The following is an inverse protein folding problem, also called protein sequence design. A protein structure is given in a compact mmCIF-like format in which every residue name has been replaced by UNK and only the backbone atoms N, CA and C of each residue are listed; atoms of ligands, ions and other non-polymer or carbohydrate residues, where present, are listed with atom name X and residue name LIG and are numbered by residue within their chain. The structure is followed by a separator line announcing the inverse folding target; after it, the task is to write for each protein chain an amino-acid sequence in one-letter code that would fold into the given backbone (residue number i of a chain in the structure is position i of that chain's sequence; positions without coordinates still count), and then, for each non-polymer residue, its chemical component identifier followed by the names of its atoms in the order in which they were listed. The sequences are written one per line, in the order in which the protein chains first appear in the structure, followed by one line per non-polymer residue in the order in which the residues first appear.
data_IF_681217775077
#
_entry.id   IF_681217775077
#
_cell.length_a   1.000
_cell.length_b   1.000
_cell.length_c   1.000
_cell.angle_alpha   90.00
_cell.angle_beta   90.00
_cell.angle_gamma   90.00
#
_symmetry.space_group_name_H-M   'P 1'
#
loop_
_entity.id
_entity.type
_entity.pdbx_description
1 polymer ?
#
# COMPACT_ATOMS: atom_id res chain seq x y z
N UNK A 1 20.69 0.37 -7.65
CA UNK A 1 19.96 0.69 -8.61
C UNK A 1 18.61 0.37 -7.90
N UNK A 2 18.59 1.22 -7.10
CA UNK A 2 16.99 1.58 -6.28
C UNK A 2 15.98 1.85 -6.98
N UNK A 3 14.76 0.52 -7.34
CA UNK A 3 14.03 0.97 -7.86
C UNK A 3 12.73 1.59 -6.94
N UNK A 4 12.93 2.50 -7.31
CA UNK A 4 11.90 3.56 -6.21
C UNK A 4 10.76 3.76 -7.42
N UNK A 5 10.00 2.32 -6.73
CA UNK A 5 8.96 2.25 -7.51
C UNK A 5 7.30 3.36 -7.41
N UNK A 6 7.73 4.56 -8.32
CA UNK A 6 6.89 5.91 -8.50
C UNK A 6 5.81 5.27 -7.62
N UNK A 7 4.73 5.56 -6.66
CA UNK A 7 3.92 5.43 -5.86
C UNK A 7 3.10 6.61 -5.86
N UNK A 8 2.21 6.80 -6.29
CA UNK A 8 1.02 8.15 -6.22
C UNK A 8 0.09 7.68 -5.69
N UNK A 9 -0.29 7.93 -4.40
CA UNK A 9 -1.41 7.79 -3.03
C UNK A 9 -2.31 9.10 -3.23
N UNK A 10 -3.76 8.40 -3.52
CA UNK A 10 -4.72 9.40 -3.50
C UNK A 10 -6.04 8.98 -2.60
N UNK A 11 -6.55 10.00 -1.89
CA UNK A 11 -7.54 9.70 -0.65
C UNK A 11 -9.09 11.06 -1.64
N UNK A 12 -9.99 10.22 -1.24
CA UNK A 12 -11.10 11.26 -0.97
C UNK A 12 -11.78 10.87 0.18
N UNK A 13 -11.91 11.84 0.83
CA UNK A 13 -12.88 11.49 2.41
C UNK A 13 -13.60 12.95 2.30
N UNK A 14 -14.80 12.40 2.72
CA UNK A 14 -16.20 13.47 2.50
C UNK A 14 -17.27 12.62 3.98
N UNK A 15 -17.33 13.60 5.15
CA UNK A 15 -17.93 12.93 6.09
C UNK A 15 -19.22 12.73 6.25
N UNK A 16 -19.87 14.26 5.57
CA UNK A 16 -21.33 14.37 5.19
C UNK A 16 -21.65 12.80 4.63
N UNK A 17 -20.85 12.42 3.61
CA UNK A 17 -21.32 11.55 3.26
C UNK A 17 -21.05 9.74 2.91
N UNK A 18 -20.30 9.59 4.42
CA UNK A 18 -20.11 8.44 4.90
C UNK A 18 -19.07 7.85 3.95
N UNK A 19 -18.13 8.83 3.35
CA UNK A 19 -16.99 8.31 2.53
C UNK A 19 -15.91 8.71 2.74
N UNK A 20 -15.10 7.37 2.94
CA UNK A 20 -13.76 7.72 3.11
C UNK A 20 -13.03 6.26 2.13
N UNK A 21 -12.48 6.92 1.01
CA UNK A 21 -12.13 6.02 0.00
C UNK A 21 -10.61 6.20 -0.16
N UNK A 22 -9.21 5.30 -1.13
CA UNK A 22 -8.52 5.64 -1.01
C UNK A 22 -8.27 5.43 -2.47
N UNK A 23 -7.40 5.30 -3.11
CA UNK A 23 -7.03 4.92 -4.39
C UNK A 23 -5.37 5.14 -4.71
N UNK A 24 -4.11 4.05 -4.65
CA UNK A 24 -2.95 3.81 -4.51
C UNK A 24 -2.37 3.98 -6.29
N UNK A 25 -1.65 3.94 -6.60
CA UNK A 25 -0.81 3.53 -7.85
C UNK A 25 0.47 3.25 -7.64
N UNK A 26 0.64 1.91 -8.43
CA UNK A 26 2.50 1.95 -8.15
C UNK A 26 3.22 1.76 -9.68
N UNK A 27 3.93 2.23 -10.01
CA UNK A 27 4.57 1.97 -11.08
C UNK A 27 5.46 0.53 -10.62
N UNK A 28 5.67 -0.64 -11.06
CA UNK A 28 6.56 -1.86 -10.64
C UNK A 28 7.57 -2.44 -11.69
N UNK A 29 8.92 -2.29 -12.05
CA UNK A 29 9.65 -3.14 -12.92
C UNK A 29 8.88 -4.90 -12.87
N UNK A 30 8.89 -5.51 -14.36
CA UNK A 30 8.30 -6.77 -14.11
C UNK A 30 9.89 -7.70 -14.55
N UNK A 31 9.78 -9.34 -14.33
CA UNK A 31 10.83 -9.83 -15.01
C UNK A 31 11.20 -9.80 -16.15
N UNK A 32 10.19 -9.51 -16.91
CA UNK A 32 10.19 -9.51 -18.32
C UNK A 32 10.92 -7.91 -19.08
N UNK A 33 11.33 -7.09 -18.26
CA UNK A 33 11.91 -5.93 -19.12
C UNK A 33 10.70 -4.71 -18.98
N UNK A 34 9.83 -5.12 -19.24
CA UNK A 34 8.66 -4.31 -19.03
C UNK A 34 8.18 -3.52 -17.75
N UNK A 35 7.20 -2.81 -17.44
CA UNK A 35 6.58 -1.97 -16.76
C UNK A 35 5.26 -2.64 -16.08
N UNK A 36 5.08 -2.43 -15.21
CA UNK A 36 3.62 -2.72 -13.74
C UNK A 36 2.74 -1.97 -13.22
N UNK A 37 1.28 -1.36 -14.04
CA UNK A 37 1.41 -0.32 -13.00
C UNK A 37 -0.19 -0.95 -11.96
N UNK A 38 0.25 -0.97 -10.93
CA UNK A 38 -0.47 -1.93 -9.79
C UNK A 38 -1.34 -0.31 -9.42
N UNK A 39 -2.68 -1.16 -9.37
CA UNK A 39 -3.90 0.05 -8.89
C UNK A 39 -4.61 -0.83 -7.84
N UNK A 40 -4.77 -0.40 -6.49
CA UNK A 40 -5.32 -0.75 -5.38
C UNK A 40 -6.28 0.27 -4.75
N UNK A 41 -7.72 -0.07 -4.32
CA UNK A 41 -8.60 1.15 -4.13
C UNK A 41 -9.29 0.30 -3.22
N UNK A 42 -10.38 0.85 -2.21
CA UNK A 42 -11.27 0.96 -0.97
C UNK A 42 -11.56 1.51 -0.68
N UNK A 43 -12.46 1.22 0.43
CA UNK A 43 -12.79 1.99 1.53
C UNK A 43 -11.87 2.09 2.69
N UNK A 44 -11.03 3.43 3.14
CA UNK A 44 -10.10 3.23 4.05
C UNK A 44 -10.46 1.91 5.13
N UNK A 45 -9.02 1.67 5.73
CA UNK A 45 -9.91 0.39 6.73
C UNK A 45 -10.37 -0.65 6.19
N UNK A 46 -9.91 -0.87 4.91
CA UNK A 46 -10.29 -2.02 4.18
C UNK A 46 -9.17 -2.53 3.05
N UNK A 47 -9.17 -4.27 2.85
CA UNK A 47 -8.36 -4.80 2.19
C UNK A 47 -8.88 -4.08 0.67
N UNK A 48 -10.15 -3.81 0.43
CA UNK A 48 -10.01 -3.22 -0.89
C UNK A 48 -9.86 -3.99 -2.29
N UNK A 49 -9.11 -3.59 -3.48
CA UNK A 49 -9.21 -4.42 -4.51
C UNK A 49 -8.00 -3.83 -5.23
N UNK A 50 -7.16 -5.40 -6.17
CA UNK A 50 -5.93 -4.78 -6.82
C UNK A 50 -6.80 -5.69 -8.37
N UNK A 51 -6.04 -4.42 -9.22
CA UNK A 51 -5.62 -4.53 -10.70
C UNK A 51 -4.29 -4.59 -10.93
N UNK A 52 -3.46 -5.26 -11.33
CA UNK A 52 -2.54 -5.05 -12.33
C UNK A 52 -2.47 -4.73 -13.92
N UNK A 53 -1.78 -3.80 -14.35
CA UNK A 53 -1.63 -3.54 -15.97
C UNK A 53 -0.56 -3.80 -16.46
N UNK A 54 0.00 -4.63 -17.15
CA UNK A 54 1.70 -4.43 -17.88
C UNK A 54 1.16 -3.67 -19.38
N UNK A 55 2.88 -3.07 -19.32
CA UNK A 55 2.91 -2.25 -20.32
C UNK A 55 4.59 -2.79 -20.84
N UNK A 56 5.05 -2.58 -22.25
CA UNK A 56 6.21 -2.66 -22.41
C UNK A 56 7.22 -1.55 -21.95
N UNK A 57 6.70 -0.51 -21.61
CA UNK A 57 7.50 0.54 -20.91
C UNK A 57 7.39 1.06 -19.97
N UNK A 58 7.94 2.10 -19.13
CA UNK A 58 7.86 2.76 -17.61
C UNK A 58 7.20 3.19 -18.42
N UNK A 59 7.61 4.69 -19.21
CA UNK A 59 6.82 5.70 -19.97
C UNK A 59 5.27 5.70 -20.11
N UNK A 60 4.86 4.21 -20.65
CA UNK A 60 3.40 3.97 -21.04
C UNK A 60 2.97 3.73 -19.57
N UNK A 61 3.53 3.24 -18.73
CA UNK A 61 2.97 2.39 -17.42
C UNK A 61 2.56 3.84 -16.65
N UNK A 62 3.99 5.02 -16.61
CA UNK A 62 3.83 6.46 -15.95
C UNK A 62 2.34 7.36 -16.44
N UNK A 63 2.60 7.37 -18.16
CA UNK A 63 1.61 8.49 -18.86
C UNK A 63 -0.07 7.24 -18.54
N UNK A 64 -0.13 5.83 -18.42
CA UNK A 64 -1.17 5.48 -17.80
C UNK A 64 -1.80 5.55 -16.18
N UNK A 65 -0.42 5.56 -15.59
CA UNK A 65 -0.78 6.49 -14.03
C UNK A 65 -1.39 7.95 -14.07
N UNK A 66 -0.55 8.65 -14.26
CA UNK A 66 -1.10 9.98 -14.38
C UNK A 66 -2.28 10.61 -15.17
N UNK A 67 -2.75 9.44 -16.64
CA UNK A 67 -3.78 9.63 -16.85
C UNK A 67 -5.53 9.28 -16.10
N UNK A 68 -4.94 7.97 -15.15
CA UNK A 68 -5.98 7.79 -13.88
C UNK A 68 -6.20 8.55 -13.10
N UNK A 69 -4.86 9.10 -12.47
CA UNK A 69 -4.45 9.77 -11.41
C UNK A 69 -5.41 11.21 -11.42
N UNK A 70 -5.16 11.97 -12.46
CA UNK A 70 -5.93 13.26 -13.23
C UNK A 70 -7.57 12.96 -13.72
N UNK A 71 -7.78 12.08 -13.83
CA UNK A 71 -9.02 11.57 -14.08
C UNK A 71 -9.67 10.71 -11.89
N UNK A 72 -9.00 10.55 -11.87
CA UNK A 72 -9.37 10.85 -9.93
C UNK A 72 -9.23 11.75 -9.25
N UNK A 73 -8.36 12.93 -9.39
CA UNK A 73 -8.59 14.07 -9.00
C UNK A 73 -9.44 15.46 -9.53
N UNK A 74 -10.38 15.01 -10.69
CA UNK A 74 -11.41 15.65 -10.80
C UNK A 74 -12.79 15.13 -10.05
N UNK A 75 -12.71 13.69 -9.76
CA UNK A 75 -13.45 13.30 -8.79
C UNK A 75 -13.44 13.59 -7.87
N UNK A 76 -12.84 14.42 -7.38
CA UNK A 76 -12.90 14.59 -5.85
C UNK A 76 -11.49 14.04 -4.93
N UNK A 77 -10.77 13.18 -5.70
CA UNK A 77 -9.98 12.64 -4.92
C UNK A 77 -8.72 14.02 -4.68
N UNK A 78 -7.99 13.57 -3.51
CA UNK A 78 -6.72 14.66 -3.46
C UNK A 78 -5.04 13.81 -3.11
N UNK A 79 -4.11 14.34 -3.50
CA UNK A 79 -2.78 13.43 -3.07
C UNK A 79 -2.84 13.33 -1.55
N UNK A 80 -2.70 12.31 -1.26
CA UNK A 80 -2.09 11.95 0.04
C UNK A 80 -0.48 12.87 0.62
N UNK A 81 -0.67 13.94 1.23
CA UNK A 81 0.98 14.64 1.54
C UNK A 81 1.72 13.34 2.13
N UNK A 82 3.11 14.01 1.87
CA UNK A 82 4.06 12.68 1.77
C UNK A 82 3.92 13.04 3.62
N UNK A 83 3.80 13.45 4.65
CA UNK A 83 3.95 13.83 5.59
C UNK A 83 3.38 12.59 6.73
N UNK A 84 2.50 11.71 5.26
CA UNK A 84 1.35 10.37 6.28
C UNK A 84 2.22 9.31 4.78
N UNK A 85 3.04 9.26 4.11
CA UNK A 85 3.56 8.33 3.57
C UNK A 85 4.38 6.78 4.09
N UNK A 86 5.03 7.63 5.19
CA UNK A 86 6.29 6.94 5.90
C UNK A 86 5.57 6.08 7.04
N UNK A 87 4.47 6.61 7.34
CA UNK A 87 3.61 5.61 8.90
C UNK A 87 2.40 4.58 7.96
N UNK A 88 3.06 3.22 8.01
CA UNK A 88 2.39 2.53 6.64
C UNK A 88 3.11 1.16 7.08
N UNK A 89 3.91 0.85 6.86
CA UNK A 89 4.87 -0.36 7.43
C UNK A 89 4.66 -0.33 9.31
N UNK A 90 3.40 -0.35 10.02
CA UNK A 90 3.96 -0.26 11.53
C UNK A 90 3.64 -1.56 11.28
N UNK A 91 4.05 -2.99 11.60
CA UNK A 91 3.61 -4.02 12.24
C UNK A 91 3.63 -3.88 13.14
N UNK A 92 2.32 -4.32 14.28
CA UNK A 92 2.23 -4.45 15.11
C UNK A 92 3.18 -4.92 16.40
N UNK A 93 4.60 -3.84 16.44
CA UNK A 93 5.53 -3.84 17.81
C UNK A 93 4.51 -3.74 19.38
N UNK A 94 4.38 -4.89 20.02
CA UNK A 94 3.56 -4.78 21.13
C UNK A 94 2.62 -6.21 21.10
N UNK A 95 3.25 -7.06 20.45
CA UNK A 95 3.04 -8.90 20.61
C UNK A 95 4.35 -9.13 21.94
N UNK A 96 4.07 -8.42 23.41
CA UNK A 96 4.29 -9.28 24.28
C UNK A 96 5.98 -9.94 24.10
N UNK A 97 7.13 -9.17 24.63
CA UNK A 97 7.73 -9.59 25.00
C UNK A 97 7.85 -10.08 26.48
N UNK A 98 7.96 -11.66 26.46
CA UNK A 98 7.91 -12.27 28.01
C UNK A 98 8.88 -13.13 27.81
N UNK A 99 10.04 -12.98 27.69
CA UNK A 99 11.26 -13.94 28.22
C UNK A 99 11.55 -14.00 29.44
N UNK A 100 10.85 -14.99 30.55
CA UNK A 100 11.17 -15.52 31.66
C UNK A 100 10.17 -16.83 31.80
N UNK A 101 10.99 -17.97 31.96
CA UNK A 101 12.07 -18.26 32.08
C UNK A 101 12.51 -20.24 31.55
N UNK A 102 13.61 -20.58 30.91
CA UNK A 102 13.96 -21.78 31.18
C UNK A 102 14.50 -22.48 32.23
N UNK A 103 13.90 -23.13 33.28
CA UNK A 103 14.71 -24.47 34.08
C UNK A 103 13.94 -26.03 34.06
N UNK A 104 14.99 -26.52 33.49
CA UNK A 104 14.62 -27.94 33.28
C UNK A 104 14.49 -28.88 34.77
N UNK A 105 14.30 -30.30 34.37
CA UNK A 105 13.52 -30.77 34.99
C UNK A 105 13.80 -32.03 36.49
N UNK A 106 13.16 -31.78 37.12
CA UNK A 106 13.00 -33.48 38.26
C UNK A 106 11.20 -34.10 38.33
N UNK A 107 11.32 -35.02 38.06
CA UNK A 107 10.45 -36.78 38.65
C UNK A 107 11.62 -36.70 39.87
N UNK A 108 10.77 -37.10 40.80
CA UNK A 108 9.66 -38.20 41.27
C UNK A 108 9.45 -37.94 42.58
N UNK A 109 8.19 -38.31 43.50
CA UNK A 109 7.09 -38.99 43.17
C UNK A 109 6.32 -39.55 44.47
N UNK A 110 5.06 -40.33 43.75
CA UNK A 110 4.47 -41.13 45.11
C UNK A 110 3.43 -42.18 43.91
#
# INVERSE_FOLDING_TARGET
MDSQADTTLLHRIDPALNMARFYRLSIQPTLFGGSSLVRHWGRIGTMGRQKVELFDTSVEAAAAGERIAGRKLRRGYRHASAARAAQGIVMPEGAKTALAGFVEPATPAE
#
